data_IF_357570713724
#
_entry.id   IF_357570713724
#
_cell.length_a   1.000
_cell.length_b   1.000
_cell.length_c   1.000
_cell.angle_alpha   90.00
_cell.angle_beta   90.00
_cell.angle_gamma   90.00
#
_symmetry.space_group_name_H-M   'P 1'
#
loop_
_entity.id
_entity.type
_entity.pdbx_description
1 polymer ?
#
# COMPACT_ATOMS: atom_id res chain seq x y z
N UNK A 1 -16.85 14.31 26.94
CA UNK A 1 -15.71 13.20 26.92
C UNK A 1 -14.67 13.79 25.96
N UNK A 2 -13.98 14.28 26.20
CA UNK A 2 -12.44 13.94 25.23
C UNK A 2 -12.30 13.13 24.65
N UNK A 3 -12.45 12.69 23.34
CA UNK A 3 -12.02 11.64 23.05
C UNK A 3 -10.77 12.17 21.68
N UNK A 4 -9.56 11.00 21.43
CA UNK A 4 -8.37 11.63 20.97
C UNK A 4 -9.34 11.34 18.95
N UNK A 5 -8.82 12.33 18.69
CA UNK A 5 -8.99 12.46 17.38
C UNK A 5 -8.17 11.58 16.47
N UNK A 6 -8.35 11.23 15.20
CA UNK A 6 -7.41 10.37 14.21
C UNK A 6 -6.17 10.71 14.23
N UNK A 7 -5.90 12.22 14.23
CA UNK A 7 -4.85 12.88 13.67
C UNK A 7 -3.91 12.94 14.51
N UNK A 8 -4.26 13.41 15.81
CA UNK A 8 -3.99 13.33 17.26
C UNK A 8 -3.54 12.18 17.69
N UNK A 9 -4.09 10.78 17.35
CA UNK A 9 -3.73 9.48 17.76
C UNK A 9 -2.69 8.92 16.91
N UNK A 10 -2.35 9.38 15.33
CA UNK A 10 -1.45 9.26 14.79
C UNK A 10 -0.27 9.71 15.22
N UNK A 11 -0.21 11.06 15.68
CA UNK A 11 0.70 11.82 16.05
C UNK A 11 1.05 11.48 17.06
N UNK A 12 0.42 10.93 17.96
CA UNK A 12 1.01 10.12 19.29
C UNK A 12 1.93 8.76 19.27
N UNK A 13 1.59 8.27 17.90
CA UNK A 13 2.07 6.98 17.85
C UNK A 13 3.65 7.42 17.61
N UNK A 14 3.87 8.36 16.31
CA UNK A 14 5.20 9.62 16.53
C UNK A 14 5.92 9.32 17.43
N UNK A 15 5.07 9.54 18.68
CA UNK A 15 6.06 10.11 19.69
C UNK A 15 6.56 9.01 20.73
N UNK A 16 5.79 8.19 20.30
CA UNK A 16 6.37 6.74 20.81
C UNK A 16 7.56 5.99 20.56
N UNK A 17 8.32 6.00 21.16
CA UNK A 17 9.96 5.72 21.02
C UNK A 17 10.12 4.50 20.62
N UNK A 18 10.71 4.10 19.18
CA UNK A 18 11.31 2.92 19.17
C UNK A 18 10.55 1.70 18.88
N UNK A 19 9.13 1.56 19.27
CA UNK A 19 8.29 0.73 19.44
C UNK A 19 7.50 0.44 18.09
N UNK A 20 7.93 1.32 16.71
CA UNK A 20 7.37 1.42 15.56
C UNK A 20 8.32 2.12 14.46
N UNK A 21 8.34 1.01 13.42
CA UNK A 21 9.51 2.34 12.81
C UNK A 21 9.10 3.34 12.02
N UNK A 22 9.38 4.01 10.89
CA UNK A 22 9.26 4.99 9.85
C UNK A 22 7.99 4.46 9.18
N UNK A 23 8.35 2.92 8.12
CA UNK A 23 7.41 2.32 8.17
C UNK A 23 5.84 2.24 8.67
N UNK A 24 5.81 1.84 9.82
CA UNK A 24 5.13 1.63 10.78
C UNK A 24 4.00 2.68 11.09
N UNK A 25 4.61 4.09 10.90
CA UNK A 25 4.18 5.16 11.09
C UNK A 25 3.79 5.68 9.88
N UNK A 26 4.04 5.74 8.39
CA UNK A 26 3.73 5.56 7.17
C UNK A 26 2.25 4.55 6.84
N UNK A 27 2.57 3.20 7.27
CA UNK A 27 1.12 2.65 7.21
C UNK A 27 0.47 3.06 8.32
N UNK A 28 0.28 3.86 9.57
CA UNK A 28 -0.84 3.99 10.38
C UNK A 28 -1.40 5.16 9.98
N UNK A 29 -0.73 6.01 9.41
CA UNK A 29 -1.13 7.48 8.27
C UNK A 29 -2.25 7.23 6.80
N UNK A 30 -1.62 6.26 6.04
CA UNK A 30 -2.08 5.78 5.15
C UNK A 30 -3.63 5.14 5.30
N UNK A 31 -3.43 4.26 6.65
CA UNK A 31 -4.86 3.92 7.29
C UNK A 31 -5.87 5.00 7.91
N UNK A 32 -5.02 6.18 8.49
CA UNK A 32 -6.34 7.45 9.08
C UNK A 32 -6.49 7.94 7.27
N UNK A 33 -6.15 8.32 6.47
CA UNK A 33 -6.41 8.71 5.10
C UNK A 33 -6.74 8.03 4.06
N UNK A 34 -7.21 6.48 4.30
CA UNK A 34 -7.75 5.69 3.61
C UNK A 34 -9.43 5.45 2.95
N UNK A 35 -9.50 5.93 1.88
CA UNK A 35 -10.69 5.67 1.17
C UNK A 35 -10.80 4.11 0.90
N UNK A 36 -11.66 3.96 1.43
CA UNK A 36 -11.95 2.63 1.02
C UNK A 36 -12.97 2.09 -0.23
N UNK A 37 -12.60 1.38 -1.27
CA UNK A 37 -13.44 0.82 -2.27
C UNK A 37 -15.30 0.86 -1.96
N UNK A 38 -15.45 0.31 -0.89
CA UNK A 38 -16.95 -0.36 -0.53
C UNK A 38 -16.95 0.76 0.56
N UNK A 39 -17.80 1.74 0.85
CA UNK A 39 -18.09 2.53 1.50
C UNK A 39 -18.23 2.19 3.20
N UNK A 40 -17.04 2.31 3.89
CA UNK A 40 -16.80 2.31 5.37
C UNK A 40 -17.72 3.89 6.59
N UNK A 41 -18.59 3.04 7.42
CA UNK A 41 -18.75 4.49 8.52
C UNK A 41 -17.49 5.06 8.96
N UNK A 42 -17.59 6.51 8.67
CA UNK A 42 -16.12 7.49 9.28
C UNK A 42 -14.87 7.45 8.37
N UNK A 43 -15.10 6.59 6.78
CA UNK A 43 -13.97 6.84 5.92
C UNK A 43 -14.47 8.07 4.94
N UNK A 44 -13.00 8.57 4.58
CA UNK A 44 -11.98 8.50 5.86
C UNK A 44 -11.84 9.17 6.73
N UNK A 45 -11.02 8.70 7.94
CA UNK A 45 -10.77 9.26 9.55
C UNK A 45 -10.40 10.58 9.05
N UNK A 46 -9.40 11.13 8.49
CA UNK A 46 -8.95 11.98 8.25
C UNK A 46 -8.38 12.52 6.55
N UNK A 47 -7.91 13.54 6.44
CA UNK A 47 -7.27 13.88 4.95
C UNK A 47 -5.57 13.66 4.98
N UNK A 48 -4.64 13.91 4.39
CA UNK A 48 -3.21 13.82 4.50
C UNK A 48 -3.12 15.56 4.46
N UNK A 49 -3.91 16.60 4.16
CA UNK A 49 -3.62 18.10 4.54
C UNK A 49 -4.10 18.20 6.11
N UNK A 50 -4.89 17.45 6.23
CA UNK A 50 -5.22 18.25 7.85
C UNK A 50 -4.53 17.38 8.76
N UNK A 51 -3.46 15.90 8.61
CA UNK A 51 -2.40 15.63 9.20
C UNK A 51 -1.07 16.49 8.80
N UNK A 52 -1.05 17.35 7.80
CA UNK A 52 -0.06 18.36 7.51
C UNK A 52 -0.22 19.80 8.44
N UNK A 53 -1.04 20.22 8.41
CA UNK A 53 -1.75 20.96 9.34
C UNK A 53 -1.40 20.74 11.00
N UNK A 54 -1.61 20.15 11.31
CA UNK A 54 -1.83 19.15 12.51
C UNK A 54 0.16 19.35 12.91
N UNK A 55 0.87 18.46 11.77
CA UNK A 55 2.25 18.42 11.71
C UNK A 55 2.87 19.74 12.28
N UNK A 56 2.17 20.73 10.98
CA UNK A 56 2.73 22.17 11.02
C UNK A 56 2.46 23.10 12.51
N UNK A 57 1.89 22.48 12.99
CA UNK A 57 1.72 23.38 14.20
C UNK A 57 2.28 22.72 15.19
N UNK A 58 2.45 21.47 15.20
CA UNK A 58 3.01 20.57 17.02
C UNK A 58 4.09 20.83 17.27
N UNK A 59 4.59 20.85 18.41
CA UNK A 59 5.74 21.52 18.83
C UNK A 59 6.09 19.96 20.14
N UNK A 60 6.97 19.36 20.07
CA UNK A 60 7.37 18.09 21.10
C UNK A 60 7.72 17.18 20.47
N UNK A 61 8.02 16.16 21.12
CA UNK A 61 8.80 14.72 21.13
C UNK A 61 7.87 14.12 19.61
N UNK A 62 8.07 13.18 18.54
CA UNK A 62 7.91 12.50 17.76
C UNK A 62 7.41 13.86 16.03
N UNK A 63 7.85 15.07 16.34
CA UNK A 63 7.58 16.02 15.09
C UNK A 63 8.10 15.75 14.46
N UNK A 64 9.90 15.05 14.53
CA UNK A 64 10.48 14.92 13.19
C UNK A 64 10.01 13.53 12.22
N UNK A 65 9.62 12.50 12.98
CA UNK A 65 9.48 11.36 12.59
C UNK A 65 7.95 11.47 12.10
N UNK A 66 6.94 12.34 12.54
CA UNK A 66 5.55 12.73 11.70
C UNK A 66 5.84 13.16 10.33
N UNK A 67 7.05 14.23 10.59
CA UNK A 67 7.34 15.03 9.38
C UNK A 67 7.91 14.16 8.23
N UNK A 68 8.83 13.20 8.48
CA UNK A 68 9.40 12.43 7.43
C UNK A 68 8.56 11.41 7.35
N UNK A 69 7.47 10.66 7.84
CA UNK A 69 5.93 9.81 7.56
C UNK A 69 5.41 10.70 6.83
N UNK A 70 5.17 11.43 6.98
CA UNK A 70 3.90 12.41 6.12
C UNK A 70 4.17 12.58 4.39
N UNK A 71 5.60 12.67 4.46
CA UNK A 71 6.26 13.10 3.08
C UNK A 71 5.96 11.77 2.21
N UNK A 72 5.83 10.60 2.86
CA UNK A 72 5.00 8.80 2.19
C UNK A 72 4.52 9.19 2.85
N UNK A 73 2.90 9.08 3.23
CA UNK A 73 1.96 9.09 3.69
C UNK A 73 1.23 8.68 1.49
N UNK A 74 0.82 8.04 1.71
CA UNK A 74 -0.53 8.01 0.43
C UNK A 74 -2.13 7.57 0.74
N UNK A 75 -3.27 8.15 0.13
CA UNK A 75 -4.42 7.47 0.19
C UNK A 75 -4.55 6.60 -0.92
N UNK A 76 -4.95 5.36 -0.68
CA UNK A 76 -4.99 4.35 -1.25
C UNK A 76 -4.76 2.89 -0.94
N UNK A 77 -3.62 2.57 0.33
CA UNK A 77 -3.42 1.88 0.82
C UNK A 77 -4.18 0.97 1.89
N UNK A 78 -4.80 -0.39 1.55
CA UNK A 78 -5.72 -1.02 2.35
C UNK A 78 -5.58 -1.85 3.91
N UNK A 79 -4.27 -2.05 3.33
CA UNK A 79 -3.81 -2.68 4.45
C UNK A 79 -2.09 -2.52 5.11
N UNK A 80 -1.96 -2.88 6.59
CA UNK A 80 -0.28 -2.52 6.81
C UNK A 80 0.94 -3.46 5.75
N UNK A 81 0.66 -4.44 5.57
CA UNK A 81 1.57 -5.06 4.08
C UNK A 81 1.65 -4.23 3.18
N UNK A 82 0.87 -3.96 2.31
CA UNK A 82 0.30 -3.10 1.42
C UNK A 82 1.39 -1.90 1.70
N UNK A 83 1.01 -0.90 2.25
CA UNK A 83 2.23 0.19 2.85
C UNK A 83 3.30 -0.30 2.79
N UNK A 84 3.48 -1.36 3.77
CA UNK A 84 4.98 -1.45 3.71
C UNK A 84 5.55 -2.11 2.61
N UNK A 85 4.94 -2.78 1.77
CA UNK A 85 5.89 -3.72 0.42
C UNK A 85 5.67 -2.42 -0.46
N UNK A 86 5.48 -1.06 -0.42
CA UNK A 86 5.19 0.02 -1.04
C UNK A 86 6.25 0.63 -1.09
N UNK A 87 7.07 0.90 0.39
CA UNK A 87 8.04 1.94 1.13
C UNK A 87 9.57 0.42 0.90
N UNK A 88 8.88 -0.68 0.46
CA UNK A 88 10.33 -1.78 0.63
C UNK A 88 10.54 -1.37 -1.28
N UNK A 89 9.83 -1.64 -2.06
CA UNK A 89 10.04 -1.21 -2.99
C UNK A 89 10.60 0.04 -3.56
N UNK A 90 10.49 1.01 -3.43
CA UNK A 90 10.70 2.68 -3.21
C UNK A 90 11.97 2.77 -2.74
N UNK A 91 12.34 3.02 -1.67
CA UNK A 91 13.32 2.39 -0.52
C UNK A 91 14.19 1.70 -1.19
N UNK A 92 14.30 0.44 -2.40
CA UNK A 92 15.33 0.16 -3.05
C UNK A 92 15.60 0.65 -4.60
N UNK A 93 14.89 1.75 -4.91
CA UNK A 93 14.84 3.00 -6.08
C UNK A 93 14.40 2.60 -7.17
N UNK A 94 12.86 1.71 -6.67
CA UNK A 94 11.95 1.40 -8.06
C UNK A 94 11.10 2.92 -8.07
N UNK A 95 10.63 2.49 -8.88
CA UNK A 95 9.09 3.73 -9.35
C UNK A 95 8.23 3.72 -7.89
N UNK A 96 7.44 4.51 -7.82
CA UNK A 96 6.85 4.65 -6.82
C UNK A 96 5.20 3.92 -7.43
N UNK A 97 4.73 2.94 -7.13
CA UNK A 97 3.09 2.30 -7.67
C UNK A 97 1.92 3.16 -7.25
N UNK A 98 1.17 2.80 -8.23
CA UNK A 98 -0.41 2.81 -7.60
C UNK A 98 -0.86 2.39 -7.40
N UNK A 99 -1.51 3.41 -5.99
CA UNK A 99 -2.07 2.05 -5.02
C UNK A 99 -3.55 1.71 -5.33
N UNK A 100 -3.92 0.59 -5.05
CA UNK A 100 -5.44 -0.31 -5.37
C UNK A 100 -6.09 0.38 -6.34
N UNK A 101 -5.51 1.11 -7.68
CA UNK A 101 -6.01 1.34 -8.90
C UNK A 101 -7.24 0.04 -9.29
N UNK A 102 -8.52 0.25 -9.78
CA UNK A 102 -9.22 -0.87 -10.73
C UNK A 102 -8.51 -0.65 -12.04
N UNK A 103 -8.05 -1.93 -12.44
CA UNK A 103 -7.96 -2.59 -13.80
C UNK A 103 -9.05 -2.82 -14.86
N UNK A 104 -8.63 -2.48 -15.32
CA UNK A 104 -10.12 -2.75 -16.70
C UNK A 104 -9.50 -3.27 -17.56
N UNK A 105 -9.82 -4.40 -18.72
CA UNK A 105 -9.63 -4.80 -19.85
C UNK A 105 -9.16 -3.97 -20.79
N UNK A 106 -9.35 -4.65 -22.23
CA UNK A 106 -9.36 -3.94 -23.41
C UNK A 106 -10.17 -3.16 -24.11
N UNK A 107 -11.47 -4.02 -23.50
CA UNK A 107 -13.06 -3.83 -23.76
C UNK A 107 -13.18 -2.34 -22.54
N UNK A 108 -12.50 -2.27 -22.08
CA UNK A 108 -13.27 -0.74 -20.27
C UNK A 108 -13.65 -2.34 -19.25
N UNK A 109 -13.60 -3.33 -19.65
CA UNK A 109 -14.61 -4.10 -18.35
C UNK A 109 -13.71 -4.03 -17.16
N UNK A 110 -14.51 -4.04 -16.17
CA UNK A 110 -13.68 -4.16 -14.68
C UNK A 110 -12.86 -5.87 -14.56
N UNK A 111 -11.78 -5.57 -14.26
CA UNK A 111 -11.32 -6.78 -13.68
C UNK A 111 -10.84 -7.41 -12.46
N UNK A 112 -10.83 -6.10 -11.67
CA UNK A 112 -10.31 -5.94 -9.93
C UNK A 112 -9.58 -5.06 -10.00
N UNK A 113 -9.50 -4.43 -8.55
CA UNK A 113 -8.66 -3.85 -8.02
C UNK A 113 -7.52 -4.41 -7.35
N UNK A 114 -5.73 -3.68 -7.64
CA UNK A 114 -4.72 -4.80 -7.69
C UNK A 114 -3.95 -3.77 -6.39
N UNK A 115 -3.61 -4.03 -5.68
CA UNK A 115 -3.08 -3.93 -4.16
C UNK A 115 -1.84 -2.00 -4.91
N UNK A 116 -0.33 -2.93 -5.94
CA UNK A 116 0.53 -1.67 -5.94
C UNK A 116 0.43 -2.34 -7.97
N UNK A 117 0.59 -1.00 -8.61
CA UNK A 117 0.33 -1.20 -10.02
C UNK A 117 1.44 0.07 -10.46
N UNK A 118 2.20 -0.99 -11.41
CA UNK A 118 3.30 -0.03 -12.19
C UNK A 118 2.97 -0.39 -13.75
N UNK A 119 1.88 0.80 -13.78
CA UNK A 119 0.64 1.02 -15.22
C UNK A 119 1.50 1.25 -16.34
N UNK A 120 2.98 1.83 -16.42
CA UNK A 120 3.90 2.47 -17.40
C UNK A 120 4.35 1.09 -18.43
N UNK A 121 4.23 0.03 -16.94
CA UNK A 121 5.39 -1.72 -17.35
C UNK A 121 4.32 -2.73 -17.68
N UNK A 122 3.15 -2.12 -16.85
CA UNK A 122 1.92 -3.54 -16.91
C UNK A 122 2.35 -4.36 -16.37
N UNK A 123 2.77 -3.84 -14.61
CA UNK A 123 3.06 -5.07 -13.88
C UNK A 123 2.38 -4.99 -12.46
N UNK A 124 1.49 -5.63 -12.09
CA UNK A 124 1.04 -5.52 -10.79
C UNK A 124 1.49 -6.04 -9.56
N UNK A 125 2.15 -5.83 -8.27
CA UNK A 125 2.07 -6.77 -7.71
C UNK A 125 0.63 -6.40 -5.87
N UNK A 126 0.58 -7.97 -5.99
CA UNK A 126 -0.37 -8.27 -5.21
C UNK A 126 0.53 -8.60 -3.60
N UNK A 127 -0.47 -8.46 -2.58
CA UNK A 127 0.36 -8.53 -1.02
C UNK A 127 -0.26 -10.07 -0.97
N UNK A 128 -0.06 -11.43 -0.84
CA UNK A 128 -0.81 -12.39 -0.67
C UNK A 128 -0.51 -12.77 0.85
N UNK A 129 -1.79 -12.16 2.02
CA UNK A 129 -1.81 -12.41 3.56
C UNK A 129 -2.01 -14.16 3.51
N UNK A 130 -1.85 -14.49 3.94
CA UNK A 130 -2.38 -15.86 5.05
C UNK A 130 -3.75 -16.08 5.30
N UNK A 131 -4.72 -15.56 4.95
CA UNK A 131 -5.96 -16.04 4.42
C UNK A 131 -6.21 -17.11 4.15
N UNK A 132 -6.60 -18.29 5.18
CA UNK A 132 -6.92 -19.34 4.74
C UNK A 132 -7.95 -19.83 3.97
N UNK A 133 -7.91 -20.38 2.71
CA UNK A 133 -8.43 -20.61 1.10
C UNK A 133 -9.76 -21.55 1.50
N UNK A 134 -10.52 -21.12 2.68
CA UNK A 134 -11.92 -21.72 3.20
C UNK A 134 -13.19 -21.33 2.75
N UNK A 135 -13.02 -20.94 1.29
CA UNK A 135 -14.17 -20.99 0.50
C UNK A 135 -13.60 -21.25 -0.89
N UNK A 136 -14.10 -22.29 -1.60
CA UNK A 136 -13.79 -22.40 -3.24
C UNK A 136 -14.32 -21.60 -3.78
N UNK A 137 -15.24 -20.51 -3.98
CA UNK A 137 -16.08 -19.76 -4.62
C UNK A 137 -14.53 -18.68 -4.92
N UNK A 138 -14.38 -18.31 -3.62
CA UNK A 138 -13.28 -17.01 -3.77
C UNK A 138 -12.06 -17.58 -4.10
N UNK A 139 -11.93 -18.76 -4.15
CA UNK A 139 -9.92 -19.06 -5.39
C UNK A 139 -10.50 -19.37 -6.72
N UNK A 140 -11.73 -19.91 -6.82
CA UNK A 140 -12.44 -19.95 -8.44
C UNK A 140 -12.01 -18.21 -9.01
N UNK A 141 -12.75 -17.42 -8.33
CA UNK A 141 -13.22 -15.95 -8.89
C UNK A 141 -11.57 -15.39 -9.19
N UNK A 142 -10.74 -15.83 -8.17
CA UNK A 142 -8.99 -15.42 -7.69
C UNK A 142 -8.22 -15.80 -9.23
N UNK A 143 -8.86 -17.38 -9.52
CA UNK A 143 -8.23 -17.63 -10.32
C UNK A 143 -8.63 -16.84 -11.47
N UNK A 144 -9.80 -16.51 -11.80
CA UNK A 144 -10.47 -15.70 -13.45
C UNK A 144 -10.21 -14.79 -13.22
N UNK A 145 -9.55 -13.70 -12.04
CA UNK A 145 -9.29 -12.32 -11.82
C UNK A 145 -7.68 -12.86 -12.65
N UNK A 146 -6.55 -14.00 -12.35
CA UNK A 146 -5.46 -13.63 -12.38
C UNK A 146 -5.19 -14.15 -14.18
N UNK A 147 -6.11 -15.32 -14.58
CA UNK A 147 -6.84 -15.01 -16.13
C UNK A 147 -6.47 -13.57 -16.87
N UNK A 148 -8.04 -13.39 -16.63
CA UNK A 148 -8.25 -11.90 -17.01
C UNK A 148 -7.16 -11.00 -16.94
N UNK A 149 -6.30 -10.72 -15.98
CA UNK A 149 -4.74 -9.59 -16.24
C UNK A 149 -4.08 -9.98 -16.94
N UNK A 150 -4.01 -11.58 -17.11
CA UNK A 150 -3.18 -12.11 -18.16
C UNK A 150 -3.23 -12.00 -19.20
N UNK A 151 -4.50 -12.23 -19.98
CA UNK A 151 -5.08 -11.79 -21.19
C UNK A 151 -5.37 -10.62 -21.50
N UNK A 152 -4.90 -9.67 -20.53
CA UNK A 152 -4.88 -7.97 -20.40
C UNK A 152 -3.38 -7.72 -20.60
N UNK A 153 -2.72 -8.45 -20.86
CA UNK A 153 -1.16 -8.11 -21.13
C UNK A 153 -0.14 -7.83 -19.93
N UNK A 154 -1.08 -8.41 -18.58
CA UNK A 154 -0.31 -7.48 -17.21
C UNK A 154 0.43 -9.15 -16.48
N UNK A 155 1.69 -8.37 -16.08
CA UNK A 155 2.47 -9.38 -15.38
C UNK A 155 2.14 -9.57 -13.69
N UNK A 156 1.74 -10.04 -12.89
CA UNK A 156 1.20 -10.41 -11.89
C UNK A 156 1.99 -11.24 -10.55
N UNK A 157 2.45 -10.16 -9.77
CA UNK A 157 3.57 -11.32 -8.94
C UNK A 157 2.83 -10.72 -7.20
N UNK A 158 2.90 -11.91 -7.09
CA UNK A 158 1.88 -12.24 -5.52
C UNK A 158 3.63 -12.21 -4.55
N UNK A 159 3.23 -10.97 -3.48
CA UNK A 159 4.47 -11.53 -2.61
C UNK A 159 3.20 -11.96 -0.99
N UNK A 160 3.85 -13.14 -0.40
CA UNK A 160 3.39 -13.32 0.71
C UNK A 160 4.63 -12.76 1.81
N UNK A 161 3.75 -13.07 3.08
CA UNK A 161 4.33 -12.41 4.16
C UNK A 161 5.81 -12.77 4.51
N UNK A 162 6.51 -14.02 4.26
CA UNK A 162 8.00 -14.26 4.19
C UNK A 162 8.51 -13.54 3.26
N UNK A 163 8.00 -13.09 1.99
CA UNK A 163 8.94 -12.55 1.01
C UNK A 163 8.95 -11.21 1.53
N UNK A 164 7.98 -10.33 2.45
CA UNK A 164 7.70 -9.14 2.56
C UNK A 164 8.56 -8.79 3.99
N UNK A 165 8.68 -10.23 4.84
CA UNK A 165 9.29 -9.89 6.76
C UNK A 165 10.27 -10.73 6.54
N UNK A 166 10.67 -11.84 5.60
CA UNK A 166 11.82 -12.49 5.77
C UNK A 166 12.82 -12.19 4.69
N UNK A 167 12.42 -12.53 3.18
CA UNK A 167 13.67 -12.21 2.18
C UNK A 167 12.81 -11.11 1.67
N UNK A 168 12.92 -9.76 2.02
CA UNK A 168 12.63 -8.46 1.30
C UNK A 168 13.37 -8.65 0.08
N UNK A 169 14.74 -8.46 -0.49
CA UNK A 169 15.72 -8.41 -0.83
C UNK A 169 15.92 -9.51 -2.06
N UNK A 170 15.00 -10.66 -2.03
CA UNK A 170 14.39 -11.14 -2.81
C UNK A 170 13.52 -10.79 -3.44
N UNK A 171 12.15 -10.22 -2.87
CA UNK A 171 11.09 -9.65 -3.41
C UNK A 171 11.69 -8.57 -4.25
N UNK A 172 12.51 -7.55 -3.63
CA UNK A 172 12.52 -6.78 -4.68
C UNK A 172 13.62 -6.57 -6.07
N UNK A 173 14.60 -7.97 -5.73
CA UNK A 173 15.04 -8.59 -7.42
C UNK A 173 13.98 -9.43 -7.99
N UNK A 174 13.39 -9.59 -7.67
CA UNK A 174 12.36 -10.61 -8.43
C UNK A 174 11.24 -9.02 -9.31
N UNK A 175 10.33 -8.06 -8.51
CA UNK A 175 10.03 -7.19 -9.37
C UNK A 175 10.52 -6.12 -9.79
N UNK A 176 11.80 -5.86 -9.50
CA UNK A 176 12.95 -5.12 -10.42
C UNK A 176 13.66 -5.75 -11.87
N UNK A 177 13.15 -6.95 -11.74
CA UNK A 177 13.65 -7.79 -13.00
C UNK A 177 12.55 -7.44 -14.00
N UNK A 178 11.35 -8.32 -13.26
CA UNK A 178 9.79 -8.01 -14.13
C UNK A 178 9.97 -6.69 -15.04
N UNK A 179 10.21 -5.58 -13.67
CA UNK A 179 9.84 -4.57 -13.94
C UNK A 179 10.98 -3.97 -15.41
N UNK A 180 12.13 -4.42 -15.37
CA UNK A 180 13.27 -4.35 -16.37
C UNK A 180 13.10 -5.16 -17.62
N UNK A 181 12.39 -6.52 -17.41
CA UNK A 181 11.67 -7.30 -18.54
C UNK A 181 10.73 -6.50 -19.02
N UNK A 182 9.53 -5.75 -18.70
CA UNK A 182 8.58 -4.71 -19.23
C UNK A 182 9.14 -3.40 -19.83
N UNK A 183 10.28 -3.27 -19.74
CA UNK A 183 11.32 -1.80 -20.51
C UNK A 183 11.42 -0.98 -19.38
N UNK A 184 11.36 -0.74 -18.29
CA UNK A 184 11.98 -0.20 -16.64
C UNK A 184 13.42 -0.21 -16.98
N UNK A 185 14.15 0.97 -17.06
CA UNK A 185 15.31 1.28 -16.94
C UNK A 185 15.72 2.00 -16.09
N UNK A 186 16.00 1.66 -14.97
CA UNK A 186 16.65 2.68 -13.43
C UNK A 186 17.88 3.74 -13.87
#
# INVERSE_FOLDING_TARGET
MLISTPEATWLQLCALDDALTNADLVAAGDYVVREPEYPERGRPFSSRESLGLLVDQYRGRGKRRAAEALTHIRQGSDSRPESLLRLLLIGAGLPEPELNPIIRDRDGQRIGRADLVFREWKVIVEYDGDQHRTRTAQYEHDMWRLERYTLSDWSVLRVRAAGLFISPEATIRHVREVLKARGWHP
#
